data_IF_965164277582
#
_entry.id   IF_965164277582
#
_cell.length_a   1.000
_cell.length_b   1.000
_cell.length_c   1.000
_cell.angle_alpha   90.00
_cell.angle_beta   90.00
_cell.angle_gamma   90.00
#
_symmetry.space_group_name_H-M   'P 1'
#
loop_
_entity.id
_entity.type
_entity.pdbx_description
1 polymer ?
#
# COMPACT_ATOMS: atom_id res chain seq x y z
N UNK A 1 -7.74 -20.00 -10.53
CA UNK A 1 -7.83 -18.89 -9.56
C UNK A 1 -7.87 -17.60 -10.11
N UNK A 2 -9.46 -17.22 -10.51
CA UNK A 2 -9.75 -16.09 -11.44
C UNK A 2 -9.73 -14.47 -10.09
N UNK A 3 -8.49 -14.21 -10.35
CA UNK A 3 -8.47 -12.82 -9.77
C UNK A 3 -9.66 -11.88 -10.19
N UNK A 4 -10.41 -11.42 -9.46
CA UNK A 4 -11.53 -10.45 -9.78
C UNK A 4 -11.41 -9.45 -10.32
N UNK A 5 -11.58 -9.44 -11.63
CA UNK A 5 -11.45 -7.60 -12.66
C UNK A 5 -12.42 -6.78 -11.63
N UNK A 6 -12.19 -5.76 -11.12
CA UNK A 6 -12.86 -4.81 -10.96
C UNK A 6 -14.02 -4.06 -11.59
N UNK A 7 -15.23 -4.44 -10.98
CA UNK A 7 -16.27 -3.56 -11.87
C UNK A 7 -15.96 -2.12 -12.51
N UNK A 8 -15.86 -1.79 -13.52
CA UNK A 8 -15.68 -0.49 -14.22
C UNK A 8 -16.80 1.03 -13.08
N UNK A 9 -16.00 1.30 -12.29
CA UNK A 9 -16.67 2.68 -11.39
C UNK A 9 -16.92 2.50 -10.09
N UNK A 10 -16.21 1.06 -9.49
CA UNK A 10 -16.30 0.92 -8.55
C UNK A 10 -15.24 1.22 -7.29
N UNK A 11 -15.09 2.36 -6.97
CA UNK A 11 -14.20 3.05 -5.51
C UNK A 11 -14.14 1.75 -4.36
N UNK A 12 -13.12 1.05 -4.71
CA UNK A 12 -13.14 -0.65 -3.97
C UNK A 12 -11.40 -1.10 -3.88
N UNK A 13 -11.03 0.06 -4.25
CA UNK A 13 -9.10 -0.47 -4.25
C UNK A 13 -8.62 -0.12 -3.20
N UNK A 14 -7.92 -1.09 -2.11
CA UNK A 14 -7.05 -0.83 -1.40
C UNK A 14 -5.38 -0.82 -2.02
N UNK A 15 -4.32 0.03 -1.52
CA UNK A 15 -3.43 -0.03 -1.64
C UNK A 15 -2.21 -0.36 -0.24
N UNK A 16 -1.76 -1.64 -0.22
CA UNK A 16 -0.83 -1.76 0.60
C UNK A 16 0.50 -1.22 0.05
N UNK A 17 1.34 -0.81 1.35
CA UNK A 17 2.41 0.33 0.62
C UNK A 17 3.30 0.04 2.21
N UNK A 18 4.67 -0.60 1.19
CA UNK A 18 6.25 -0.87 2.79
C UNK A 18 6.76 -0.21 2.00
N UNK A 19 7.81 1.09 2.68
CA UNK A 19 8.19 1.72 2.30
C UNK A 19 9.90 1.64 3.49
N UNK A 20 10.95 2.31 2.92
CA UNK A 20 12.45 2.79 3.74
C UNK A 20 11.45 3.32 4.41
N UNK A 21 12.41 3.83 5.79
CA UNK A 21 12.77 4.77 6.45
C UNK A 21 12.77 6.32 5.66
N UNK A 22 12.46 7.26 6.06
CA UNK A 22 12.95 8.08 4.54
C UNK A 22 12.65 8.57 2.73
N UNK A 23 11.44 7.08 2.74
CA UNK A 23 11.57 7.16 1.08
C UNK A 23 10.62 8.66 0.69
N UNK A 24 10.84 8.83 -0.33
CA UNK A 24 10.63 10.07 -1.04
C UNK A 24 9.16 9.76 -1.45
N UNK A 25 8.24 11.03 -1.27
CA UNK A 25 6.51 10.76 -1.88
C UNK A 25 6.72 10.30 -3.02
N UNK A 26 7.58 11.25 -3.79
CA UNK A 26 7.46 10.96 -5.73
C UNK A 26 8.09 9.67 -6.17
N UNK A 27 8.85 9.23 -5.15
CA UNK A 27 9.52 7.71 -5.11
C UNK A 27 7.71 6.44 -4.95
N UNK A 28 7.39 6.98 -3.89
CA UNK A 28 6.08 6.08 -2.97
C UNK A 28 5.25 6.23 -4.37
N UNK A 29 4.54 7.17 -5.03
CA UNK A 29 3.38 8.19 -5.61
C UNK A 29 3.85 6.96 -6.72
N UNK A 30 4.76 7.88 -7.52
CA UNK A 30 5.20 7.09 -8.51
C UNK A 30 5.02 5.61 -8.73
N UNK A 31 5.75 4.97 -7.85
CA UNK A 31 5.68 3.48 -7.65
C UNK A 31 3.71 2.80 -7.46
N UNK A 32 3.41 3.57 -6.63
CA UNK A 32 2.08 3.18 -6.53
C UNK A 32 0.92 3.36 -8.27
N UNK A 33 1.12 4.72 -8.85
CA UNK A 33 1.21 5.08 -9.94
C UNK A 33 1.14 3.68 -11.45
N UNK A 34 2.15 2.97 -11.33
CA UNK A 34 3.21 2.59 -12.35
C UNK A 34 2.27 1.23 -12.21
N UNK A 35 2.42 1.03 -10.38
CA UNK A 35 1.77 -0.40 -10.14
C UNK A 35 0.33 -0.42 -10.48
N UNK A 36 -0.45 0.25 -10.34
CA UNK A 36 -1.73 0.35 -10.49
C UNK A 36 -1.99 0.89 -12.27
N UNK A 37 -1.48 0.90 -13.17
CA UNK A 37 -1.25 1.35 -14.46
C UNK A 37 -0.74 -0.28 -15.41
N UNK A 38 0.37 -0.71 -14.85
CA UNK A 38 0.39 -2.19 -14.86
C UNK A 38 -0.52 -3.07 -14.62
N UNK A 39 -1.27 -2.83 -13.56
CA UNK A 39 -2.37 -4.07 -13.64
C UNK A 39 -4.02 -2.91 -14.67
N UNK A 40 -3.49 -2.45 -15.02
CA UNK A 40 -4.63 -1.89 -15.63
C UNK A 40 -5.64 -0.69 -15.08
N UNK A 41 -5.52 -0.59 -13.87
CA UNK A 41 -6.11 -0.18 -13.04
C UNK A 41 -6.29 1.22 -12.99
N UNK A 42 -7.12 2.15 -12.24
CA UNK A 42 -7.00 3.53 -12.26
C UNK A 42 -6.48 4.11 -10.82
N UNK A 43 -6.08 5.09 -10.26
CA UNK A 43 -5.49 5.68 -9.15
C UNK A 43 -7.11 6.24 -8.76
N UNK A 44 -7.84 6.82 -9.27
CA UNK A 44 -9.14 7.26 -9.05
C UNK A 44 -9.87 6.06 -8.39
N UNK A 45 -9.54 4.94 -8.52
CA UNK A 45 -10.42 3.59 -7.96
C UNK A 45 -9.64 3.55 -6.51
N UNK A 46 -8.69 3.99 -5.89
CA UNK A 46 -8.21 3.67 -4.87
C UNK A 46 -9.08 4.34 -3.82
N UNK A 47 -9.13 3.61 -2.34
CA UNK A 47 -10.19 4.38 -1.33
C UNK A 47 -9.38 4.40 -0.18
N UNK A 48 -7.96 3.83 -0.23
CA UNK A 48 -6.92 3.78 0.84
C UNK A 48 -5.99 3.30 0.59
N UNK A 49 -4.72 3.89 1.17
CA UNK A 49 -3.55 3.61 1.30
C UNK A 49 -3.68 2.90 3.03
N UNK A 50 -3.03 1.75 2.94
CA UNK A 50 -2.70 0.61 4.03
C UNK A 50 -1.65 0.68 4.16
N UNK A 51 -0.83 0.55 4.93
CA UNK A 51 0.22 0.49 6.11
C UNK A 51 0.53 -0.38 7.35
N UNK A 52 1.72 -0.54 8.11
CA UNK A 52 2.46 -1.08 9.17
C UNK A 52 1.73 -0.25 10.12
N UNK A 53 1.44 -0.36 11.66
CA UNK A 53 1.77 0.95 12.31
C UNK A 53 2.94 1.85 12.49
N UNK A 54 3.87 1.14 12.59
CA UNK A 54 5.36 1.77 12.54
C UNK A 54 5.94 2.70 11.02
N UNK A 55 4.77 2.86 10.30
CA UNK A 55 5.37 3.20 9.17
C UNK A 55 3.49 4.40 9.02
N UNK A 56 2.59 5.26 10.34
CA UNK A 56 2.19 5.44 9.91
C UNK A 56 2.07 7.14 9.88
N UNK A 57 3.32 7.87 10.39
CA UNK A 57 4.03 9.12 9.92
C UNK A 57 5.00 8.94 9.09
N UNK A 58 4.98 8.26 8.32
CA UNK A 58 6.09 8.26 7.06
C UNK A 58 5.54 9.53 6.24
N UNK A 59 6.55 10.29 6.15
CA UNK A 59 6.29 11.40 5.26
C UNK A 59 5.45 11.23 3.49
N UNK A 60 6.72 10.08 2.67
CA UNK A 60 6.55 9.69 1.65
C UNK A 60 4.83 8.91 2.00
N UNK A 61 4.48 8.04 2.60
CA UNK A 61 3.31 7.57 2.92
C UNK A 61 1.99 8.24 2.98
N UNK A 62 2.13 9.05 3.83
CA UNK A 62 1.06 10.33 4.13
C UNK A 62 1.11 11.14 3.30
N UNK A 63 2.38 11.37 2.00
CA UNK A 63 2.25 12.68 1.45
C UNK A 63 1.97 11.85 0.25
N UNK A 64 1.85 10.70 -0.16
CA UNK A 64 1.36 9.97 -1.55
C UNK A 64 -0.38 9.83 -1.52
N UNK A 65 -0.84 9.14 -0.24
CA UNK A 65 -1.96 9.04 0.32
C UNK A 65 -2.49 10.48 0.25
N UNK A 66 -2.46 11.80 0.81
CA UNK A 66 -2.75 12.77 0.27
C UNK A 66 -3.23 13.37 -1.28
N UNK A 67 -1.67 13.18 -2.09
CA UNK A 67 -1.94 13.59 -3.36
C UNK A 67 -2.91 12.29 -4.30
N UNK A 68 -3.46 11.13 -4.12
CA UNK A 68 -4.75 10.49 -4.17
C UNK A 68 -5.51 10.87 -3.82
N UNK A 69 -5.55 11.44 -2.65
CA UNK A 69 -6.83 12.53 -1.60
C UNK A 69 -8.01 11.26 -1.27
N UNK A 70 -7.02 9.92 -0.22
CA UNK A 70 -7.64 9.15 0.19
C UNK A 70 -6.69 8.61 1.59
N UNK A 71 -7.54 8.43 2.76
CA UNK A 71 -6.76 8.26 4.22
C UNK A 71 -5.69 7.06 3.87
N UNK A 72 -4.75 7.21 5.19
CA UNK A 72 -3.92 6.25 5.44
C UNK A 72 -4.57 5.27 6.34
N UNK A 73 -4.74 4.40 6.53
CA UNK A 73 -5.12 3.11 7.31
C UNK A 73 -4.10 2.48 7.50
N UNK A 74 -3.63 1.93 9.40
CA UNK A 74 -2.84 1.60 9.76
C UNK A 74 -3.03 -0.02 10.23
N UNK A 75 -2.15 -0.76 10.42
CA UNK A 75 -2.27 -2.06 11.02
C UNK A 75 -1.73 -2.74 11.72
N UNK A 76 -1.59 -3.11 13.07
CA UNK A 76 -0.77 -3.62 14.13
C UNK A 76 -0.13 -4.75 13.29
N UNK A 77 1.57 -5.04 13.56
CA UNK A 77 2.47 -5.53 13.09
C UNK A 77 1.84 -7.64 13.43
N UNK A 78 1.45 -7.71 14.23
CA UNK A 78 1.13 -8.79 14.41
C UNK A 78 -0.17 -9.23 13.80
N UNK A 79 -1.06 -8.16 13.30
CA UNK A 79 -2.27 -8.52 12.39
C UNK A 79 -1.63 -9.27 11.41
N UNK A 80 -0.76 -8.64 10.48
CA UNK A 80 0.16 -8.49 9.57
C UNK A 80 0.70 -9.75 9.78
N UNK A 81 1.13 -10.03 10.43
CA UNK A 81 1.75 -11.47 10.98
C UNK A 81 1.31 -12.41 10.27
N UNK A 82 0.40 -12.57 10.65
CA UNK A 82 -0.59 -13.74 10.44
C UNK A 82 -1.18 -14.25 8.99
N UNK A 83 -0.61 -12.65 8.16
CA UNK A 83 -1.43 -13.35 6.54
C UNK A 83 0.16 -13.65 5.73
N UNK A 84 -1.07 -14.76 4.67
CA UNK A 84 0.14 -15.44 3.84
C UNK A 84 0.02 -14.43 2.92
N UNK A 85 1.05 -13.82 2.06
CA UNK A 85 1.64 -13.15 1.23
C UNK A 85 1.58 -13.91 0.21
N UNK A 86 1.96 -13.59 -1.34
CA UNK A 86 2.71 -14.40 -2.39
C UNK A 86 4.10 -13.91 -2.20
N UNK A 87 4.30 -12.97 -1.49
CA UNK A 87 5.67 -12.16 -2.13
C UNK A 87 6.23 -12.20 -0.43
N UNK A 88 7.00 -12.68 0.24
CA UNK A 88 7.38 -12.45 1.21
C UNK A 88 8.88 -11.41 1.43
N UNK A 89 8.91 -10.64 2.55
CA UNK A 89 10.35 -9.62 2.72
C UNK A 89 10.36 -9.59 3.81
N UNK A 90 11.95 -10.57 4.04
CA UNK A 90 12.96 -11.05 5.29
C UNK A 90 12.97 -9.40 5.66
N UNK A 91 13.69 -8.66 4.91
CA UNK A 91 13.85 -6.86 5.62
C UNK A 91 12.15 -6.28 6.23
N UNK A 92 11.19 -6.69 5.97
CA UNK A 92 9.86 -6.26 6.47
C UNK A 92 10.10 -7.36 7.92
N UNK A 93 10.68 -8.59 7.59
CA UNK A 93 10.33 -9.11 8.64
C UNK A 93 11.11 -8.67 9.49
N UNK A 94 12.45 -8.64 9.66
CA UNK A 94 13.04 -7.72 10.47
C UNK A 94 13.21 -6.69 11.06
N UNK A 95 12.50 -5.78 10.40
CA UNK A 95 11.86 -4.05 10.66
C UNK A 95 10.49 -4.25 11.67
N UNK A 96 9.67 -4.84 11.51
CA UNK A 96 8.22 -4.56 11.77
C UNK A 96 7.65 -6.09 11.85
N UNK A 97 8.39 -7.27 11.81
CA UNK A 97 7.89 -8.62 11.91
C UNK A 97 6.75 -8.98 11.42
N UNK A 98 6.50 -8.54 9.90
CA UNK A 98 5.53 -9.57 8.97
C UNK A 98 6.44 -10.20 7.92
N UNK A 99 5.48 -10.96 7.37
CA UNK A 99 5.77 -11.96 6.13
C UNK A 99 6.34 -10.84 5.65
#
# INVERSE_FOLDING_TARGET
>A
MTTPTPEPGARNLVVGVGARRGAPLDEVLGLIEETLRGAGLRAADVVEVATVDAKADEPGIVGAAARLGVPVVTYPAAALAGVRVPHASGAAAAAVGTP
#
